data_IF_470814979210
#
_entry.id   IF_470814979210
#
_cell.length_a   1.000
_cell.length_b   1.000
_cell.length_c   1.000
_cell.angle_alpha   90.00
_cell.angle_beta   90.00
_cell.angle_gamma   90.00
#
_symmetry.space_group_name_H-M   'P 1'
#
loop_
_entity.id
_entity.type
_entity.pdbx_description
1 polymer ?
#
# COMPACT_ATOMS: atom_id res chain seq x y z
N UNK A 1 29.27 -15.01 17.66
CA UNK A 1 27.67 -14.96 17.75
C UNK A 1 26.39 -14.51 16.83
N UNK A 2 26.68 -13.31 16.66
CA UNK A 2 26.18 -12.44 15.28
C UNK A 2 25.85 -13.62 14.07
N UNK A 3 26.53 -14.28 13.37
CA UNK A 3 26.74 -14.91 12.46
C UNK A 3 25.77 -15.70 12.51
N UNK A 4 26.11 -17.03 13.96
CA UNK A 4 24.66 -17.94 13.66
C UNK A 4 23.39 -17.48 14.39
N UNK A 5 22.92 -15.89 14.32
CA UNK A 5 21.93 -15.45 14.96
C UNK A 5 21.09 -14.87 12.91
N UNK A 6 22.40 -14.66 12.26
CA UNK A 6 21.85 -14.41 10.99
C UNK A 6 21.25 -15.81 10.29
N UNK A 7 22.21 -16.89 10.30
CA UNK A 7 21.44 -17.93 10.01
C UNK A 7 20.81 -18.87 10.94
N UNK A 8 20.23 -18.37 11.45
CA UNK A 8 19.19 -18.58 12.53
C UNK A 8 17.76 -18.20 12.05
N UNK A 9 17.93 -16.60 12.16
CA UNK A 9 16.95 -16.15 11.56
C UNK A 9 16.65 -16.37 10.04
N UNK A 10 17.36 -16.76 8.72
CA UNK A 10 17.46 -17.64 7.82
C UNK A 10 16.39 -18.29 7.86
N UNK A 11 17.43 -19.29 8.28
CA UNK A 11 16.54 -20.71 8.30
C UNK A 11 14.83 -20.50 9.08
N UNK A 12 14.58 -19.56 10.27
CA UNK A 12 13.22 -19.28 10.54
C UNK A 12 12.20 -19.02 9.34
N UNK A 13 12.71 -17.78 8.72
CA UNK A 13 12.22 -17.40 7.43
C UNK A 13 12.05 -18.31 6.56
N UNK A 14 12.67 -19.09 6.12
CA UNK A 14 12.56 -20.54 5.28
C UNK A 14 11.59 -21.43 5.95
N UNK A 15 11.41 -22.09 6.80
CA UNK A 15 10.61 -22.55 7.77
C UNK A 15 9.24 -21.86 7.71
N UNK A 16 8.97 -20.71 7.88
CA UNK A 16 8.07 -19.44 7.96
C UNK A 16 7.45 -19.73 6.34
N UNK A 17 8.20 -19.32 5.61
CA UNK A 17 8.14 -19.51 4.16
C UNK A 17 7.41 -20.39 3.70
N UNK A 18 8.13 -22.16 3.91
CA UNK A 18 7.93 -23.28 3.57
C UNK A 18 6.47 -23.64 3.75
N UNK A 19 6.28 -23.42 5.54
CA UNK A 19 4.86 -23.15 6.18
C UNK A 19 3.71 -22.61 5.42
N UNK A 20 3.59 -21.41 4.91
CA UNK A 20 3.22 -20.20 4.12
C UNK A 20 2.56 -21.30 2.48
N UNK A 21 4.08 -21.91 2.12
CA UNK A 21 3.33 -21.74 0.99
C UNK A 21 2.66 -23.19 0.62
N UNK A 22 3.19 -23.62 1.65
CA UNK A 22 1.91 -25.32 2.11
C UNK A 22 0.81 -25.18 2.55
N UNK A 23 0.28 -23.98 2.93
CA UNK A 23 -1.03 -23.61 3.54
C UNK A 23 -1.87 -23.48 2.00
N UNK A 24 -3.43 -23.83 2.30
CA UNK A 24 -4.26 -23.78 0.84
C UNK A 24 -4.10 -22.41 0.77
N UNK A 25 -4.18 -20.92 1.20
CA UNK A 25 -4.49 -20.05 0.72
C UNK A 25 -3.49 -19.31 -0.10
N UNK A 26 -2.49 -20.09 0.21
CA UNK A 26 -0.89 -19.82 -0.40
C UNK A 26 -1.34 -18.72 -1.89
N UNK A 27 -0.94 -17.96 -2.26
CA UNK A 27 -1.25 -17.44 -3.08
C UNK A 27 -0.60 -15.64 -3.30
N UNK A 28 -0.26 -15.10 -4.69
CA UNK A 28 0.63 -13.84 -4.53
C UNK A 28 -0.08 -12.47 -3.62
N UNK A 29 -1.49 -12.95 -4.08
CA UNK A 29 -3.09 -11.74 -3.14
C UNK A 29 -2.97 -12.04 -1.88
N UNK A 30 -2.16 -12.84 -1.30
CA UNK A 30 -1.93 -13.06 -0.03
C UNK A 30 -1.29 -11.94 1.04
N UNK A 31 -1.76 -11.53 1.98
CA UNK A 31 -1.32 -10.60 2.81
C UNK A 31 0.24 -10.88 3.15
N UNK A 32 0.27 -12.20 3.59
CA UNK A 32 1.67 -12.94 3.96
C UNK A 32 2.52 -13.16 2.62
N UNK A 33 2.23 -13.19 1.86
CA UNK A 33 2.96 -12.95 0.75
C UNK A 33 4.15 -11.30 0.59
N UNK A 34 3.12 -10.53 0.67
CA UNK A 34 3.92 -9.16 0.73
C UNK A 34 4.79 -8.88 1.76
N UNK A 35 3.94 -9.26 3.20
CA UNK A 35 5.28 -9.01 4.55
C UNK A 35 6.59 -10.07 4.36
N UNK A 36 5.88 -11.39 3.82
CA UNK A 36 7.48 -12.14 3.54
C UNK A 36 8.49 -11.84 2.71
N UNK A 37 8.07 -11.19 1.30
CA UNK A 37 8.53 -10.43 0.02
C UNK A 37 9.65 -9.54 0.96
N UNK A 38 8.62 -8.65 1.74
CA UNK A 38 9.57 -7.74 2.59
C UNK A 38 10.21 -7.74 3.61
N UNK A 39 10.20 -8.71 4.33
CA UNK A 39 10.80 -9.54 5.37
C UNK A 39 11.77 -9.92 5.02
N UNK A 40 11.81 -10.80 3.98
CA UNK A 40 13.01 -11.30 3.16
C UNK A 40 14.06 -10.97 3.11
N UNK A 41 13.81 -9.49 2.07
CA UNK A 41 14.47 -8.66 1.00
C UNK A 41 15.26 -7.54 2.30
N UNK A 42 14.40 -7.06 3.38
CA UNK A 42 14.89 -5.97 4.18
C UNK A 42 15.88 -6.83 5.62
N UNK A 43 14.99 -7.60 5.92
CA UNK A 43 15.32 -8.62 7.64
C UNK A 43 16.61 -9.41 7.27
N UNK A 44 16.11 -10.13 6.13
CA UNK A 44 17.05 -11.47 6.19
C UNK A 44 17.95 -11.64 5.23
N UNK A 45 17.96 -10.79 3.87
CA UNK A 45 19.10 -10.68 2.89
C UNK A 45 19.83 -9.44 3.31
N UNK A 46 19.28 -8.05 3.15
CA UNK A 46 19.81 -6.74 3.60
C UNK A 46 20.75 -7.09 5.02
N UNK A 47 20.80 -7.63 6.26
CA UNK A 47 21.41 -7.93 7.06
C UNK A 47 22.97 -9.07 6.49
N UNK A 48 22.70 -9.85 6.16
CA UNK A 48 24.02 -10.86 5.05
C UNK A 48 24.61 -9.83 4.49
N UNK A 49 24.05 -8.95 3.44
CA UNK A 49 24.43 -8.04 3.02
C UNK A 49 25.34 -7.25 3.88
N UNK A 50 24.97 -6.92 4.43
CA UNK A 50 25.31 -5.56 5.45
C UNK A 50 26.75 -6.01 6.18
N UNK A 51 26.28 -7.09 7.07
CA UNK A 51 27.89 -8.40 7.01
C UNK A 51 28.78 -8.22 6.27
N UNK A 52 28.57 -8.74 4.88
CA UNK A 52 29.73 -9.06 4.23
C UNK A 52 30.52 -7.46 3.62
N UNK A 53 29.53 -6.41 3.42
CA UNK A 53 30.25 -5.13 3.04
C UNK A 53 30.64 -4.20 3.57
N UNK A 54 30.12 -4.29 5.27
CA UNK A 54 30.48 -3.87 6.29
C UNK A 54 29.69 -2.23 6.06
N UNK A 55 28.49 -2.36 6.10
CA UNK A 55 27.80 -1.14 5.43
C UNK A 55 27.48 -0.22 6.84
N UNK A 56 28.23 1.17 6.52
CA UNK A 56 28.35 1.71 7.82
C UNK A 56 28.00 3.61 7.52
N UNK A 57 27.26 3.70 6.44
CA UNK A 57 27.00 5.04 5.61
C UNK A 57 26.04 5.72 6.69
N UNK A 58 24.54 4.57 7.08
CA UNK A 58 23.57 5.14 7.73
C UNK A 58 24.29 5.34 9.28
N UNK A 59 25.19 4.90 9.49
CA UNK A 59 25.84 4.48 11.67
C UNK A 59 26.23 6.50 11.14
N UNK A 60 27.23 6.18 10.07
CA UNK A 60 27.79 7.75 9.58
C UNK A 60 27.24 8.93 9.80
N UNK A 61 25.72 8.52 8.82
CA UNK A 61 25.08 9.98 8.43
C UNK A 61 23.86 10.23 9.78
N UNK A 62 23.88 9.45 10.73
CA UNK A 62 23.21 9.55 12.05
C UNK A 62 23.79 9.63 13.35
N UNK A 63 24.47 9.59 12.67
CA UNK A 63 26.22 9.75 14.25
C UNK A 63 25.97 8.92 15.28
N UNK A 64 25.56 7.39 14.83
CA UNK A 64 25.46 6.42 16.11
C UNK A 64 25.96 5.16 15.56
N UNK A 65 26.28 4.08 16.17
CA UNK A 65 27.03 2.88 16.22
C UNK A 65 26.45 2.23 17.32
N UNK A 66 25.34 1.14 16.68
CA UNK A 66 24.69 -0.08 17.48
C UNK A 66 25.56 -0.64 17.99
N UNK A 67 25.51 -1.16 19.16
CA UNK A 67 26.35 -2.17 19.30
C UNK A 67 26.06 -3.82 19.27
N UNK A 68 26.68 -4.67 19.57
CA UNK A 68 26.09 -6.31 18.87
C UNK A 68 24.80 -6.42 20.05
N UNK A 69 24.52 -6.12 20.96
CA UNK A 69 23.30 -6.63 21.45
C UNK A 69 22.03 -5.79 20.80
N UNK A 70 21.79 -4.70 20.68
CA UNK A 70 21.22 -3.41 19.72
C UNK A 70 20.91 -3.96 18.32
N UNK A 71 21.33 -5.05 17.68
CA UNK A 71 21.92 -5.84 16.14
C UNK A 71 21.53 -7.29 16.75
N UNK A 72 21.86 -7.84 18.17
CA UNK A 72 20.99 -9.33 18.40
C UNK A 72 19.07 -8.38 18.17
N UNK A 73 18.76 -7.50 19.67
CA UNK A 73 18.01 -7.47 19.51
C UNK A 73 16.74 -7.15 18.23
N UNK A 74 17.60 -6.09 17.64
CA UNK A 74 16.55 -6.49 16.07
C UNK A 74 16.05 -7.38 15.52
N UNK A 75 16.99 -8.16 14.85
CA UNK A 75 16.61 -9.65 14.34
C UNK A 75 16.14 -10.51 15.10
N UNK A 76 15.84 -10.33 16.39
CA UNK A 76 14.76 -11.22 17.36
C UNK A 76 13.45 -10.80 17.20
N UNK A 77 13.59 -9.41 17.09
CA UNK A 77 12.36 -8.48 17.42
C UNK A 77 11.85 -8.83 15.84
N UNK A 78 12.48 -8.44 14.79
CA UNK A 78 11.48 -8.75 13.15
C UNK A 78 11.32 -10.21 12.87
N UNK A 79 12.15 -11.07 13.68
CA UNK A 79 11.59 -12.53 13.52
C UNK A 79 10.13 -12.82 14.50
N UNK A 80 10.15 -12.44 15.31
CA UNK A 80 8.51 -12.39 16.02
C UNK A 80 7.57 -11.52 15.23
N UNK A 81 7.54 -10.53 14.76
CA UNK A 81 6.88 -9.93 14.12
C UNK A 81 6.75 -10.34 12.70
N UNK A 82 7.44 -11.50 11.82
CA UNK A 82 7.13 -12.39 10.92
C UNK A 82 6.49 -13.29 11.29
N UNK A 83 7.04 -13.57 12.63
CA UNK A 83 6.36 -14.82 12.66
C UNK A 83 4.60 -14.38 13.27
N UNK A 84 4.16 -13.84 14.14
CA UNK A 84 3.22 -13.26 14.34
C UNK A 84 2.03 -12.67 13.30
N UNK A 85 2.45 -12.07 12.40
CA UNK A 85 2.27 -11.25 11.10
C UNK A 85 1.53 -12.51 10.46
N UNK A 86 2.95 -13.77 9.97
CA UNK A 86 1.97 -14.93 9.29
C UNK A 86 1.30 -15.62 9.98
N UNK A 87 1.44 -15.86 10.95
CA UNK A 87 0.37 -16.83 11.70
C UNK A 87 -0.96 -16.17 12.23
N UNK A 88 -1.21 -14.73 12.47
CA UNK A 88 -2.95 -14.08 12.58
C UNK A 88 -2.76 -14.06 10.82
N UNK A 89 -2.05 -13.55 10.04
CA UNK A 89 -2.70 -13.74 8.62
C UNK A 89 -3.14 -15.24 7.84
N UNK A 90 -2.59 -16.12 8.27
CA UNK A 90 -2.80 -17.43 7.95
C UNK A 90 -4.27 -17.99 8.46
N UNK A 91 -4.52 -17.87 9.78
CA UNK A 91 -5.65 -17.73 10.87
C UNK A 91 -6.64 -17.02 10.39
N UNK A 92 -6.73 -15.85 9.75
CA UNK A 92 -8.09 -14.71 9.85
C UNK A 92 -8.31 -15.22 8.13
N UNK A 93 -7.42 -15.24 7.60
CA UNK A 93 -7.30 -15.98 5.72
C UNK A 93 -7.13 -16.75 5.35
N UNK A 94 -7.82 -18.03 5.65
CA UNK A 94 -7.56 -19.26 5.74
C UNK A 94 -8.09 -19.76 3.70
N UNK A 95 -8.96 -19.10 3.52
CA UNK A 95 -8.90 -19.37 2.16
C UNK A 95 -8.33 -18.75 1.13
N UNK A 96 -9.06 -19.56 -0.23
CA UNK A 96 -8.62 -18.93 -1.58
C UNK A 96 -9.17 -17.72 -1.97
N UNK A 97 -8.94 -16.95 -2.78
CA UNK A 97 -9.99 -15.74 -3.31
C UNK A 97 -10.63 -16.04 -4.18
N UNK A 98 -12.19 -16.22 -4.29
CA UNK A 98 -13.22 -16.16 -4.91
C UNK A 98 -12.55 -16.37 -6.36
N UNK A 99 -13.04 -16.73 -7.42
CA UNK A 99 -12.84 -16.95 -8.94
C UNK A 99 -13.87 -16.24 -9.34
N UNK A 100 -13.86 -15.08 -10.19
CA UNK A 100 -14.92 -14.63 -11.11
C UNK A 100 -15.15 -14.57 -12.29
N UNK A 101 -16.13 -15.40 -13.13
CA UNK A 101 -16.67 -15.55 -14.10
C UNK A 101 -16.07 -14.06 -14.56
N UNK A 102 -15.55 -14.06 -15.81
CA UNK A 102 -14.93 -13.00 -16.65
C UNK A 102 -15.95 -12.37 -17.56
N UNK A 103 -17.34 -12.42 -17.61
CA UNK A 103 -18.32 -11.89 -17.98
C UNK A 103 -18.95 -10.90 -17.06
N UNK A 104 -18.52 -11.58 -15.48
CA UNK A 104 -18.92 -9.98 -14.54
C UNK A 104 -17.87 -8.95 -14.65
N UNK A 105 -16.35 -9.08 -14.88
CA UNK A 105 -15.47 -7.92 -15.37
C UNK A 105 -16.57 -6.95 -16.32
N UNK A 106 -16.58 -7.80 -17.83
CA UNK A 106 -16.90 -6.83 -18.74
C UNK A 106 -17.72 -6.12 -18.34
N UNK A 107 -19.21 -6.63 -17.82
CA UNK A 107 -20.23 -6.16 -17.32
C UNK A 107 -19.87 -5.03 -16.21
N UNK A 108 -18.63 -5.48 -15.73
CA UNK A 108 -18.44 -3.98 -14.71
C UNK A 108 -17.79 -3.00 -15.43
N UNK A 109 -16.76 -3.33 -15.91
CA UNK A 109 -15.83 -2.33 -17.13
C UNK A 109 -17.47 -1.45 -18.17
N UNK A 110 -18.43 -2.21 -18.37
CA UNK A 110 -19.21 -0.95 -19.17
C UNK A 110 -19.63 -0.63 -18.40
N UNK A 111 -20.42 -0.71 -16.92
CA UNK A 111 -20.85 -0.07 -15.72
C UNK A 111 -20.03 0.80 -15.53
N UNK A 112 -18.64 1.27 -15.21
CA UNK A 112 -17.58 1.67 -14.69
C UNK A 112 -16.95 2.84 -15.53
N UNK A 113 -16.87 2.64 -16.90
CA UNK A 113 -16.37 3.72 -18.15
C UNK A 113 -16.68 4.50 -18.20
N UNK A 114 -17.93 5.06 -17.99
CA UNK A 114 -17.65 6.64 -17.80
C UNK A 114 -17.83 6.90 -16.41
N UNK A 115 -18.18 6.50 -15.62
CA UNK A 115 -17.56 7.05 -13.82
C UNK A 115 -15.47 7.24 -13.46
N UNK A 116 -15.32 6.02 -14.38
CA UNK A 116 -13.87 6.53 -14.30
C UNK A 116 -12.99 7.59 -15.45
N UNK A 117 -13.54 7.55 -16.80
CA UNK A 117 -13.44 8.46 -17.25
C UNK A 117 -13.22 9.93 -16.65
N UNK A 118 -14.94 10.63 -15.88
CA UNK A 118 -14.75 12.01 -15.26
C UNK A 118 -13.80 11.92 -14.32
N UNK A 119 -13.84 10.78 -13.31
CA UNK A 119 -12.90 10.86 -12.21
C UNK A 119 -11.55 10.94 -13.00
N UNK A 120 -11.08 10.56 -14.16
CA UNK A 120 -9.93 10.98 -14.49
C UNK A 120 -9.98 12.18 -15.08
N UNK A 121 -10.82 12.43 -16.15
CA UNK A 121 -10.68 14.26 -16.51
C UNK A 121 -10.60 15.53 -15.53
N UNK A 122 -11.40 15.03 -14.11
CA UNK A 122 -11.23 15.78 -12.90
C UNK A 122 -10.15 16.11 -12.33
N UNK A 123 -9.60 14.68 -11.99
CA UNK A 123 -8.30 14.43 -11.04
C UNK A 123 -6.92 14.32 -12.03
N UNK A 124 -7.07 13.87 -13.10
CA UNK A 124 -5.78 13.50 -13.40
C UNK A 124 -4.52 15.21 -13.63
N UNK A 125 -5.57 16.38 -14.47
CA UNK A 125 -4.98 17.98 -14.62
C UNK A 125 -4.57 17.72 -13.53
N UNK A 126 -5.13 18.12 -12.04
CA UNK A 126 -4.75 18.74 -11.29
C UNK A 126 -3.59 17.58 -10.06
N UNK A 127 -3.82 16.32 -10.50
CA UNK A 127 -2.38 15.32 -10.11
C UNK A 127 -1.16 15.49 -10.74
N UNK A 128 -1.65 15.68 -12.23
CA UNK A 128 -0.25 15.94 -12.91
C UNK A 128 0.40 17.34 -12.53
N UNK A 129 -0.44 18.30 -12.72
CA UNK A 129 0.02 19.72 -12.17
C UNK A 129 0.90 19.51 -11.25
N UNK A 130 0.09 19.24 -9.83
CA UNK A 130 0.43 18.59 -8.42
C UNK A 130 2.33 18.02 -8.45
N UNK A 131 2.29 17.06 -9.63
CA UNK A 131 3.48 16.51 -9.60
C UNK A 131 5.09 16.80 -10.49
N UNK A 132 4.30 17.76 -11.29
CA UNK A 132 4.59 19.15 -12.30
C UNK A 132 5.59 20.32 -11.16
N UNK A 133 4.61 20.61 -9.97
CA UNK A 133 4.89 21.02 -8.93
C UNK A 133 6.30 20.65 -7.94
N UNK A 134 6.03 19.18 -7.71
CA UNK A 134 7.06 18.35 -7.04
C UNK A 134 8.20 18.38 -8.47
N UNK A 135 8.27 18.22 -9.06
CA UNK A 135 9.67 18.38 -9.65
C UNK A 135 10.20 19.64 -9.72
N UNK A 136 9.57 20.89 -9.83
CA UNK A 136 10.30 22.26 -9.60
C UNK A 136 10.64 22.13 -8.03
N UNK A 137 10.06 21.94 -7.09
CA UNK A 137 10.62 21.91 -5.73
C UNK A 137 11.52 20.96 -5.86
N UNK A 138 11.65 20.11 -6.34
CA UNK A 138 12.78 19.08 -6.16
C UNK A 138 14.15 19.76 -6.65
N UNK A 139 13.73 20.70 -7.93
CA UNK A 139 15.14 21.40 -8.74
C UNK A 139 15.89 22.61 -7.91
N UNK A 140 14.61 23.00 -6.94
CA UNK A 140 14.84 24.29 -6.53
C UNK A 140 15.30 23.70 -4.92
N UNK A 141 15.43 23.06 -4.42
CA UNK A 141 16.19 22.52 -3.02
C UNK A 141 15.61 22.96 -1.95
N UNK A 142 14.16 22.58 -1.88
CA UNK A 142 13.27 22.62 -0.69
C UNK A 142 13.10 24.27 -0.33
N UNK A 143 13.03 24.86 -0.82
CA UNK A 143 13.33 26.35 0.53
C UNK A 143 11.97 26.47 0.52
N UNK A 144 10.66 25.68 0.58
CA UNK A 144 9.11 26.19 0.85
C UNK A 144 9.21 25.02 2.32
N UNK A 145 10.30 24.00 2.70
CA UNK A 145 10.30 22.97 4.09
C UNK A 145 11.25 23.72 5.33
N UNK A 146 10.68 24.43 5.92
CA UNK A 146 11.04 24.65 7.33
C UNK A 146 11.11 23.38 8.23
N UNK A 147 12.59 23.20 8.49
CA UNK A 147 12.27 21.97 9.80
C UNK A 147 12.07 22.32 11.15
N UNK A 148 11.17 22.24 11.86
CA UNK A 148 10.50 22.69 13.04
C UNK A 148 11.83 22.24 14.16
N UNK A 149 12.84 23.09 14.76
CA UNK A 149 14.00 22.83 16.02
C UNK A 149 13.33 21.83 16.84
N UNK A 150 12.59 21.81 17.15
CA UNK A 150 11.84 21.34 18.66
C UNK A 150 11.29 19.75 18.22
N UNK A 151 10.68 19.76 17.25
CA UNK A 151 10.65 18.10 16.52
C UNK A 151 10.87 17.24 15.65
N UNK A 152 12.18 18.43 14.86
CA UNK A 152 12.70 18.25 14.53
C UNK A 152 11.82 17.20 13.01
N UNK A 153 10.58 17.75 12.55
CA UNK A 153 9.59 17.42 11.61
C UNK A 153 10.00 18.69 10.54
N UNK A 154 9.90 18.20 9.32
CA UNK A 154 9.85 19.06 8.29
C UNK A 154 8.37 19.64 7.99
N UNK A 155 8.01 20.94 8.33
CA UNK A 155 6.70 21.52 8.11
C UNK A 155 6.85 22.17 6.17
N UNK A 156 5.83 22.22 5.69
CA UNK A 156 5.89 22.80 4.32
C UNK A 156 4.86 24.40 4.85
N UNK A 157 5.90 25.55 4.47
CA UNK A 157 5.62 26.76 4.93
C UNK A 157 4.54 27.63 3.84
N UNK A 158 5.22 26.86 2.56
CA UNK A 158 4.38 27.54 1.55
C UNK A 158 3.04 27.28 0.64
N UNK A 159 2.82 25.76 0.79
CA UNK A 159 2.46 25.07 0.49
C UNK A 159 1.29 23.90 0.73
N UNK A 160 0.25 23.67 0.45
CA UNK A 160 -0.88 22.64 1.18
C UNK A 160 -0.15 21.03 1.04
N UNK A 161 -0.36 20.69 1.75
CA UNK A 161 0.44 19.13 1.78
C UNK A 161 -0.47 18.57 1.16
N UNK A 162 -1.62 18.33 0.45
CA UNK A 162 -2.78 17.85 0.03
C UNK A 162 -2.53 17.94 -1.38
N UNK A 163 -1.85 19.39 -1.62
CA UNK A 163 -1.25 19.40 -3.06
C UNK A 163 -0.25 18.78 -3.26
N UNK A 164 0.73 18.93 -2.72
CA UNK A 164 1.89 17.65 -3.11
C UNK A 164 1.59 16.26 -3.05
N UNK A 165 0.43 15.85 -2.11
CA UNK A 165 0.38 14.53 -2.61
C UNK A 165 -0.89 14.10 -3.15
N UNK A 166 -1.71 15.23 -4.26
CA UNK A 166 -2.45 14.84 -5.22
C UNK A 166 -1.76 14.06 -6.21
N UNK A 167 -0.76 14.30 -6.42
CA UNK A 167 0.72 13.36 -7.41
C UNK A 167 0.04 11.94 -7.08
N UNK A 168 -0.43 11.51 -6.09
CA UNK A 168 0.10 10.19 -5.50
C UNK A 168 -1.92 9.61 -6.75
N UNK A 169 -2.46 10.08 -6.63
CA UNK A 169 -3.94 10.13 -7.19
C UNK A 169 -3.37 9.62 -8.92
N UNK A 170 -2.43 9.91 -9.36
CA UNK A 170 -2.05 9.35 -10.62
C UNK A 170 -1.93 7.78 -10.59
N UNK A 171 -1.47 7.45 -9.41
CA UNK A 171 -1.17 5.56 -9.40
C UNK A 171 -2.44 4.71 -9.49
N UNK A 172 -3.86 5.78 -8.95
CA UNK A 172 -4.79 4.21 -9.05
C UNK A 172 -5.70 4.98 -10.44
N UNK A 173 -5.18 6.22 -11.00
CA UNK A 173 -5.95 6.40 -12.17
C UNK A 173 -5.36 5.56 -13.58
N UNK A 174 -4.07 5.38 -13.25
CA UNK A 174 -3.29 4.70 -14.35
C UNK A 174 -3.83 3.36 -14.16
N UNK A 175 -3.58 2.77 -12.98
CA UNK A 175 -4.84 1.43 -12.83
C UNK A 175 -5.76 1.05 -13.41
N UNK A 176 -6.81 2.02 -13.05
CA UNK A 176 -7.75 1.92 -13.41
C UNK A 176 -8.10 2.15 -15.14
N UNK A 177 -7.15 2.63 -15.82
CA UNK A 177 -6.74 2.99 -17.01
C UNK A 177 -6.47 1.83 -18.14
N UNK A 178 -5.19 1.21 -17.28
CA UNK A 178 -4.53 0.01 -17.84
C UNK A 178 -6.13 -1.23 -17.80
N UNK A 179 -6.75 -1.38 -16.46
CA UNK A 179 -7.49 -2.41 -16.26
C UNK A 179 -9.00 -1.71 -17.48
N UNK A 180 -9.50 -1.05 -17.67
CA UNK A 180 -10.39 -0.23 -18.67
C UNK A 180 -9.98 -0.56 -19.95
N UNK A 181 -8.90 -0.59 -20.34
CA UNK A 181 -8.48 -1.23 -21.69
C UNK A 181 -8.02 -2.42 -21.82
N UNK A 182 -8.07 -3.45 -20.90
CA UNK A 182 -7.87 -5.12 -20.87
C UNK A 182 -6.92 -5.16 -21.02
N UNK A 183 -5.77 -4.50 -20.42
CA UNK A 183 -4.50 -4.99 -20.42
C UNK A 183 -4.09 -4.86 -21.89
N UNK A 184 -4.40 -4.47 -22.71
CA UNK A 184 -3.82 -4.18 -24.03
C UNK A 184 -2.75 -3.50 -24.33
N UNK A 185 -1.23 -3.66 -25.18
CA UNK A 185 -0.59 -3.42 -25.07
C UNK A 185 -0.06 -1.85 -25.23
N UNK A 186 -1.44 -1.11 -25.88
CA UNK A 186 -1.14 0.48 -26.26
C UNK A 186 -1.52 0.75 -24.65
N UNK A 187 -2.45 0.19 -23.59
CA UNK A 187 -2.66 0.61 -22.45
C UNK A 187 -1.52 0.69 -21.51
N UNK A 188 -0.69 0.44 -21.72
CA UNK A 188 1.00 0.25 -20.72
C UNK A 188 1.69 1.63 -21.66
N UNK A 189 1.21 2.11 -22.51
CA UNK A 189 1.91 3.73 -22.91
C UNK A 189 1.09 4.91 -21.60
N UNK A 190 -0.14 4.73 -20.47
CA UNK A 190 -0.78 5.31 -19.56
C UNK A 190 0.13 4.96 -18.30
N UNK A 191 1.01 3.49 -18.74
CA UNK A 191 1.78 3.57 -17.69
C UNK A 191 2.95 3.95 -17.23
N UNK A 192 3.73 4.28 -18.66
CA UNK A 192 4.65 4.39 -18.90
C UNK A 192 4.66 6.24 -19.04
N UNK A 193 3.92 6.97 -19.33
CA UNK A 193 3.51 8.15 -19.02
C UNK A 193 3.70 8.51 -17.34
N UNK A 194 3.05 7.57 -16.90
CA UNK A 194 2.96 7.92 -15.11
C UNK A 194 4.48 7.33 -14.80
N UNK A 195 4.97 6.59 -14.86
CA UNK A 195 6.65 6.12 -14.68
C UNK A 195 7.69 7.52 -14.97
N UNK A 196 6.95 8.25 -16.13
CA UNK A 196 8.16 9.55 -16.87
C UNK A 196 7.84 10.38 -15.49
N UNK A 197 6.22 10.82 -15.42
CA UNK A 197 5.90 11.78 -14.61
C UNK A 197 6.72 11.56 -13.07
N UNK A 198 6.57 10.35 -12.67
CA UNK A 198 6.59 10.01 -11.27
C UNK A 198 8.19 9.90 -10.92
N UNK A 199 9.32 9.29 -11.89
CA UNK A 199 10.74 9.79 -12.17
C UNK A 199 11.11 10.89 -12.09
N UNK A 200 10.53 11.91 -12.83
CA UNK A 200 11.15 13.09 -12.49
C UNK A 200 10.78 13.91 -11.53
N UNK A 201 10.06 13.32 -10.36
CA UNK A 201 10.11 13.86 -9.04
C UNK A 201 10.71 12.92 -8.08
N UNK A 202 11.59 12.37 -8.62
CA UNK A 202 12.43 10.91 -7.62
C UNK A 202 11.36 10.40 -6.69
N UNK A 203 10.53 9.69 -6.82
CA UNK A 203 9.49 9.12 -5.89
C UNK A 203 9.08 8.04 -6.75
N UNK A 204 9.64 6.84 -5.79
CA UNK A 204 9.81 5.03 -6.38
C UNK A 204 8.59 4.80 -5.70
N UNK A 205 8.23 4.75 -4.85
CA UNK A 205 6.87 4.33 -3.80
C UNK A 205 5.48 4.58 -5.07
N UNK A 206 5.18 5.38 -5.54
CA UNK A 206 4.02 5.09 -6.45
C UNK A 206 4.15 4.24 -7.19
N UNK A 207 5.20 4.02 -8.28
CA UNK A 207 5.58 3.32 -9.22
C UNK A 207 4.97 1.78 -8.85
N UNK A 208 6.02 1.21 -7.66
CA UNK A 208 5.56 0.07 -6.91
C UNK A 208 4.22 -0.28 -6.89
N UNK A 209 3.66 0.60 -6.08
CA UNK A 209 1.76 0.60 -5.81
C UNK A 209 1.51 0.32 -7.09
N UNK A 210 1.17 1.00 -8.53
CA UNK A 210 0.68 0.77 -9.09
C UNK A 210 0.97 -0.14 -10.53
N UNK A 211 2.36 -0.74 -9.88
CA UNK A 211 2.61 -2.09 -10.86
C UNK A 211 2.27 -3.15 -10.14
N UNK A 212 1.91 -3.46 -8.78
CA UNK A 212 1.34 -4.77 -7.93
C UNK A 212 0.27 -4.46 -8.19
N UNK A 213 -0.87 -3.32 -7.66
CA UNK A 213 -2.28 -3.42 -8.24
C UNK A 213 -2.08 -3.67 -9.14
N UNK A 214 -2.03 -3.55 -10.36
CA UNK A 214 -1.93 -3.85 -11.79
C UNK A 214 -1.80 -5.05 -11.97
N UNK A 215 -0.56 -6.07 -11.28
CA UNK A 215 -0.12 -7.02 -11.47
C UNK A 215 -1.29 -8.39 -10.43
N UNK A 216 -1.74 -7.58 -8.96
CA UNK A 216 -2.88 -8.66 -8.45
C UNK A 216 -4.11 -8.09 -9.46
N UNK A 217 -4.12 -7.44 -9.52
CA UNK A 217 -6.25 -7.10 -10.78
C UNK A 217 -5.91 -7.97 -12.18
N UNK A 218 -4.90 -8.04 -12.34
CA UNK A 218 -4.62 -9.09 -13.78
C UNK A 218 -4.66 -10.33 -13.30
N UNK A 219 -4.24 -10.76 -12.18
CA UNK A 219 -4.09 -12.04 -11.28
C UNK A 219 -5.73 -12.69 -11.24
N UNK A 220 -6.24 -11.49 -10.33
CA UNK A 220 -7.64 -12.11 -10.08
C UNK A 220 -8.64 -12.11 -11.19
N UNK A 221 -8.21 -11.04 -12.37
CA UNK A 221 -8.88 -11.36 -13.80
C UNK A 221 -8.66 -12.40 -14.40
N UNK A 222 -7.27 -13.06 -14.35
CA UNK A 222 -7.48 -13.94 -14.77
C UNK A 222 -7.55 -15.80 -14.25
N UNK A 223 -7.91 -15.58 -13.42
CA UNK A 223 -7.87 -16.30 -12.11
C UNK A 223 -6.59 -17.15 -12.09
N UNK A 224 -5.64 -16.36 -11.64
CA UNK A 224 -4.85 -17.02 -11.08
C UNK A 224 -3.78 -16.66 -9.91
N UNK A 225 -2.93 -17.73 -9.46
CA UNK A 225 -2.39 -17.27 -7.64
C UNK A 225 -1.47 -17.07 -7.71
N UNK A 226 -0.79 -17.11 -8.84
CA UNK A 226 0.88 -16.73 -8.49
C UNK A 226 1.28 -16.15 -10.21
N UNK A 227 2.09 -15.74 -10.13
CA UNK A 227 2.91 -15.21 -11.92
C UNK A 227 3.52 -16.02 -12.45
N UNK A 228 3.28 -16.26 -13.48
CA UNK A 228 4.27 -17.63 -14.74
C UNK A 228 5.63 -16.41 -14.75
N UNK A 229 6.39 -17.57 -14.56
CA UNK A 229 8.16 -17.14 -15.05
C UNK A 229 8.14 -16.52 -15.98
N UNK A 230 8.09 -16.14 -16.84
CA UNK A 230 8.01 -15.23 -17.61
C UNK A 230 7.89 -13.55 -17.13
N UNK A 231 6.46 -13.61 -16.10
CA UNK A 231 5.85 -12.22 -15.64
C UNK A 231 6.99 -11.99 -14.54
N UNK A 232 7.25 -13.14 -14.20
CA UNK A 232 8.59 -12.91 -13.00
C UNK A 232 9.99 -12.44 -13.75
N UNK A 233 10.55 -12.91 -14.94
CA UNK A 233 11.63 -12.51 -15.09
C UNK A 233 11.40 -11.15 -15.53
N UNK A 234 10.72 -10.98 -16.30
CA UNK A 234 9.96 -9.39 -16.76
C UNK A 234 9.97 -8.48 -15.54
N UNK A 235 9.09 -8.63 -14.56
CA UNK A 235 9.67 -7.88 -13.32
C UNK A 235 10.91 -7.87 -13.15
N UNK A 236 11.88 -8.97 -13.10
CA UNK A 236 13.01 -8.95 -12.75
C UNK A 236 14.21 -8.08 -13.43
N UNK A 237 13.72 -8.00 -14.77
CA UNK A 237 14.01 -6.64 -15.39
C UNK A 237 13.66 -5.56 -15.37
N UNK A 238 12.41 -5.10 -15.13
CA UNK A 238 12.11 -3.97 -14.80
C UNK A 238 12.28 -3.56 -13.61
N UNK A 239 12.61 -4.31 -12.81
CA UNK A 239 13.72 -4.07 -11.21
C UNK A 239 14.93 -3.79 -11.44
N UNK A 240 15.56 -4.55 -12.05
CA UNK A 240 17.15 -4.04 -12.35
C UNK A 240 17.14 -2.67 -13.39
N UNK A 241 16.04 -2.82 -14.62
CA UNK A 241 15.55 -1.15 -15.70
C UNK A 241 15.77 -0.03 -14.18
N UNK A 242 14.58 0.01 -13.37
CA UNK A 242 14.37 0.90 -12.37
C UNK A 242 15.06 1.39 -11.71
N UNK A 243 16.19 0.45 -11.29
CA UNK A 243 17.36 0.94 -10.63
C UNK A 243 18.17 1.76 -11.20
N UNK A 244 18.52 1.71 -12.41
CA UNK A 244 18.85 2.57 -12.94
C UNK A 244 18.40 4.33 -12.73
N UNK A 245 17.12 4.13 -13.28
CA UNK A 245 16.34 4.96 -12.61
C UNK A 245 16.70 6.27 -11.32
N UNK A 246 16.65 5.01 -10.90
CA UNK A 246 16.72 5.11 -8.76
C UNK A 246 17.75 5.65 -8.83
N UNK A 247 18.82 4.96 -9.31
CA UNK A 247 20.33 5.57 -8.88
C UNK A 247 20.57 7.24 -9.76
N UNK A 248 20.00 7.28 -10.97
CA UNK A 248 19.71 8.73 -11.31
C UNK A 248 19.00 9.86 -10.67
N UNK A 249 18.36 9.52 -9.67
CA UNK A 249 16.57 10.30 -9.33
C UNK A 249 16.55 11.18 -9.93
N UNK A 250 15.96 10.80 -11.09
CA UNK A 250 15.43 11.45 -12.11
C UNK A 250 16.15 12.64 -12.39
N UNK A 251 17.72 12.78 -12.20
CA UNK A 251 18.25 14.05 -12.83
C UNK A 251 18.26 13.74 -14.71
N UNK A 252 17.95 12.97 -15.10
CA UNK A 252 18.36 12.46 -16.75
C UNK A 252 16.73 13.16 -17.10
N UNK A 253 16.28 12.78 -16.52
CA UNK A 253 14.73 13.14 -16.96
C UNK A 253 15.05 14.74 -16.76
N UNK A 254 14.63 15.45 -15.54
CA UNK A 254 14.92 16.67 -15.08
C UNK A 254 15.57 17.71 -16.40
N UNK A 255 16.72 16.81 -16.72
CA UNK A 255 17.77 17.35 -17.50
C UNK A 255 16.80 17.53 -18.97
N UNK A 256 16.28 16.39 -19.32
CA UNK A 256 15.88 16.31 -20.63
C UNK A 256 14.22 17.51 -20.55
N UNK A 257 13.71 17.87 -19.38
CA UNK A 257 12.55 18.60 -19.86
C UNK A 257 13.04 20.15 -19.29
N UNK A 258 14.75 20.19 -19.46
CA UNK A 258 15.07 21.78 -19.15
C UNK A 258 15.12 22.47 -18.01
N UNK A 259 15.40 21.32 -16.98
CA UNK A 259 15.54 22.09 -15.17
C UNK A 259 16.91 21.54 -15.25
N UNK A 260 17.58 21.60 -15.85
CA UNK A 260 19.86 21.13 -15.25
C UNK A 260 19.84 22.43 -14.23
N UNK A 261 19.47 22.44 -13.53
CA UNK A 261 20.04 23.27 -11.89
C UNK A 261 21.16 22.34 -11.69
N UNK A 262 22.12 23.07 -10.78
CA UNK A 262 23.24 22.14 -10.32
C UNK A 262 23.22 21.62 -8.93
N UNK A 263 22.08 20.50 -9.17
CA UNK A 263 22.11 19.11 -8.28
C UNK A 263 23.07 18.56 -7.83
N UNK A 264 24.31 18.78 -8.01
CA UNK A 264 25.35 17.94 -7.84
C UNK A 264 25.95 17.85 -6.47
N UNK A 265 25.40 18.71 -5.43
CA UNK A 265 25.69 18.73 -4.16
C UNK A 265 25.34 17.62 -3.13
N UNK A 266 24.66 16.12 -3.53
CA UNK A 266 24.48 15.41 -2.48
C UNK A 266 24.82 13.65 -2.49
N UNK A 267 25.46 13.23 -3.42
CA UNK A 267 25.74 11.99 -3.47
C UNK A 267 27.28 11.55 -4.04
N UNK A 268 28.68 12.43 -3.99
CA UNK A 268 29.80 11.65 -3.90
C UNK A 268 29.96 10.29 -2.71
N UNK A 269 28.95 9.74 -1.92
CA UNK A 269 29.23 9.04 -1.41
C UNK A 269 29.35 7.36 -2.47
N UNK A 270 30.59 6.90 -2.13
CA UNK A 270 30.69 5.41 -3.17
C UNK A 270 29.79 4.40 -1.89
N UNK A 271 28.52 4.35 -2.83
CA UNK A 271 27.67 3.56 -1.07
C UNK A 271 27.78 1.79 -1.76
N UNK A 272 28.40 1.10 -1.03
CA UNK A 272 28.47 -0.47 -1.59
C UNK A 272 27.17 -0.59 -2.44
N UNK A 273 26.62 -1.75 -3.11
CA UNK A 273 25.49 -2.36 -3.80
C UNK A 273 24.56 -2.62 -2.06
N UNK A 274 22.93 -1.42 -2.45
CA UNK A 274 22.42 -1.74 -1.51
C UNK A 274 22.27 -0.97 0.01
N UNK A 275 23.71 -0.59 0.08
CA UNK A 275 23.82 0.33 1.43
C UNK A 275 23.03 1.83 1.24
N UNK A 276 22.48 1.55 0.15
CA UNK A 276 21.45 3.48 0.22
C UNK A 276 19.91 3.38 1.25
N UNK A 277 19.60 4.42 1.35
CA UNK A 277 18.94 5.08 2.85
C UNK A 277 17.65 4.34 2.07
N UNK A 278 17.34 4.11 0.98
CA UNK A 278 15.74 3.19 0.62
C UNK A 278 15.55 2.16 1.12
N UNK A 279 16.71 1.37 1.17
CA UNK A 279 16.46 -0.06 1.85
C UNK A 279 16.94 -0.23 3.56
N UNK A 280 17.44 0.61 4.15
CA UNK A 280 17.87 0.86 5.30
C UNK A 280 17.10 0.83 6.80
N UNK A 281 16.37 0.37 6.25
CA UNK A 281 14.95 -0.28 7.32
C UNK A 281 15.80 -0.79 8.46
N UNK A 282 16.53 -2.05 8.18
CA UNK A 282 17.13 -2.78 9.32
C UNK A 282 18.11 -1.68 10.17
N UNK A 283 18.80 -0.88 9.80
CA UNK A 283 19.98 0.55 10.12
C UNK A 283 19.33 1.36 11.15
N UNK A 284 18.15 1.66 10.34
CA UNK A 284 16.61 2.42 10.99
C UNK A 284 15.89 1.87 12.32
N UNK A 285 15.64 0.77 12.54
CA UNK A 285 15.16 -0.10 13.52
C UNK A 285 16.69 -0.35 14.53
N UNK A 286 17.85 -0.54 14.41
CA UNK A 286 18.82 -0.67 15.07
C UNK A 286 19.28 0.96 15.51
N UNK A 287 19.21 1.68 15.06
CA UNK A 287 18.69 3.20 15.26
C UNK A 287 17.76 3.42 16.70
N UNK A 288 16.86 2.51 16.56
CA UNK A 288 15.47 2.79 17.39
C UNK A 288 15.70 2.19 18.81
N UNK A 289 16.23 0.81 18.33
CA UNK A 289 16.61 0.04 19.38
C UNK A 289 18.22 0.64 20.17
N UNK A 290 19.16 1.38 19.69
CA UNK A 290 20.07 2.47 20.28
C UNK A 290 19.09 2.98 21.46
N UNK A 291 18.65 3.83 20.71
CA UNK A 291 17.85 4.91 21.29
C UNK A 291 16.48 4.16 22.31
N UNK A 292 15.67 3.82 22.00
CA UNK A 292 14.61 3.55 22.49
C UNK A 292 14.76 2.31 23.52
N UNK A 293 14.35 1.39 24.91
CA UNK A 293 14.15 2.74 25.81
C UNK A 293 15.65 3.65 26.18
N UNK A 294 16.85 2.54 25.87
CA UNK A 294 18.12 2.54 27.15
C UNK A 294 18.20 3.94 27.29
N UNK A 295 18.40 4.97 26.18
CA UNK A 295 18.74 6.25 26.14
C UNK A 295 17.38 7.61 26.68
N UNK A 296 16.35 6.72 25.88
CA UNK A 296 14.93 7.91 26.30
C UNK A 296 14.39 7.85 27.51
N UNK A 297 14.90 6.31 28.47
CA UNK A 297 14.06 5.88 29.90
C UNK A 297 12.55 5.81 29.47
N UNK A 298 11.78 5.49 28.41
CA UNK A 298 10.93 5.30 28.00
C UNK A 298 10.37 4.71 26.94
N UNK A 299 9.09 4.52 26.44
CA UNK A 299 8.50 4.42 25.44
C UNK A 299 7.34 5.05 25.24
N UNK A 300 7.04 4.86 23.47
CA UNK A 300 5.76 5.58 23.08
C UNK A 300 4.48 5.59 23.35
N UNK A 301 4.58 4.00 23.85
CA UNK A 301 3.54 3.33 24.31
C UNK A 301 2.19 3.72 23.03
N UNK A 302 2.31 4.06 22.11
CA UNK A 302 1.45 3.95 20.99
C UNK A 302 1.35 5.22 20.67
N UNK A 303 1.21 6.75 21.52
CA UNK A 303 0.83 7.98 21.51
C UNK A 303 1.18 8.31 19.91
N UNK A 304 2.26 7.83 19.16
CA UNK A 304 2.12 8.35 18.06
C UNK A 304 1.41 8.11 16.95
N UNK A 305 0.66 6.49 17.03
CA UNK A 305 -0.45 6.31 16.01
C UNK A 305 -1.74 7.67 16.35
N UNK A 306 -2.13 8.22 17.28
CA UNK A 306 -2.96 9.75 17.66
C UNK A 306 -3.19 10.39 16.59
N UNK A 307 -1.68 9.85 15.70
CA UNK A 307 -1.32 11.05 14.48
C UNK A 307 -2.54 11.55 13.76
N UNK A 308 -3.14 9.97 13.51
CA UNK A 308 -4.12 9.88 12.56
C UNK A 308 -5.53 10.95 12.98
N UNK A 309 -5.43 11.55 13.91
CA UNK A 309 -6.67 12.53 13.91
C UNK A 309 -6.38 14.05 13.61
N UNK A 310 -5.03 14.48 13.66
CA UNK A 310 -4.60 15.23 13.13
C UNK A 310 -3.67 15.90 12.13
N UNK A 311 -2.97 14.34 12.04
CA UNK A 311 -1.85 14.82 10.30
C UNK A 311 -2.90 14.84 9.26
N UNK A 312 -4.00 14.39 8.72
CA UNK A 312 -5.06 14.49 8.07
C UNK A 312 -5.23 15.66 7.76
N UNK A 313 -5.88 16.59 8.91
CA UNK A 313 -6.49 17.79 8.80
C UNK A 313 -5.56 18.50 8.38
N UNK A 314 -5.64 19.27 6.90
CA UNK A 314 -4.84 20.83 6.56
C UNK A 314 -4.43 22.06 7.66
N UNK A 315 -3.53 22.05 7.68
CA UNK A 315 -3.30 23.16 8.23
C UNK A 315 -3.95 24.58 8.03
N UNK A 316 -4.57 24.90 7.17
CA UNK A 316 -5.23 25.96 6.32
C UNK A 316 -6.57 25.64 7.12
N UNK A 317 -7.17 24.47 7.30
CA UNK A 317 -8.30 24.16 8.56
C UNK A 317 -7.65 24.61 10.48
N UNK A 318 -6.70 23.89 10.24
CA UNK A 318 -6.53 23.75 11.40
C UNK A 318 -4.80 24.55 11.61
N UNK A 319 -4.89 25.57 12.28
CA UNK A 319 -3.63 26.30 12.14
C UNK A 319 -2.72 25.99 12.86
N UNK A 320 -3.38 25.91 14.31
CA UNK A 320 -2.67 25.36 15.11
C UNK A 320 -2.10 24.15 15.70
N UNK A 321 -2.30 22.94 14.79
CA UNK A 321 -2.79 21.90 14.78
C UNK A 321 -0.98 21.49 15.29
N UNK A 322 -1.18 20.46 16.30
CA UNK A 322 0.48 19.34 17.06
C UNK A 322 0.97 19.23 15.56
N UNK A 323 2.44 19.66 15.91
CA UNK A 323 3.01 19.15 14.98
C UNK A 323 4.00 17.78 14.79
N UNK A 324 4.15 16.89 14.81
CA UNK A 324 4.21 15.34 14.80
C UNK A 324 2.95 14.71 15.83
N UNK A 325 3.51 13.82 17.19
CA UNK A 325 2.51 13.58 17.97
C UNK A 325 1.93 14.26 18.42
N UNK A 326 1.07 14.33 19.18
CA UNK A 326 -0.05 14.85 19.98
C UNK A 326 0.49 14.68 21.66
N UNK A 327 0.98 13.92 21.85
CA UNK A 327 1.74 12.77 23.08
C UNK A 327 2.95 12.47 22.85
N UNK A 328 4.04 13.12 23.33
CA UNK A 328 5.23 12.73 22.99
C UNK A 328 5.95 12.58 24.08
N UNK A 329 6.70 11.60 23.88
CA UNK A 329 7.53 11.16 25.21
C UNK A 329 8.75 11.41 24.99
N UNK A 330 9.13 11.31 23.76
CA UNK A 330 10.56 11.54 23.68
C UNK A 330 10.93 12.07 21.90
N UNK A 331 12.08 12.78 21.75
CA UNK A 331 12.47 12.71 20.31
C UNK A 331 13.98 11.89 19.85
N UNK A 332 13.53 11.41 19.30
CA UNK A 332 14.84 10.49 18.21
C UNK A 332 15.70 11.06 17.52
N UNK A 333 15.51 12.96 17.38
CA UNK A 333 16.77 13.74 17.73
C UNK A 333 17.49 14.26 18.52
N UNK A 334 16.89 13.90 19.67
CA UNK A 334 17.84 14.00 20.62
C UNK A 334 19.10 12.90 20.42
N UNK A 335 19.37 11.83 19.60
CA UNK A 335 20.34 10.96 20.01
C UNK A 335 20.66 10.57 18.98
N UNK A 336 21.06 11.33 17.63
CA UNK A 336 21.04 11.47 16.07
C UNK A 336 20.65 11.97 15.29
N UNK A 337 20.77 11.72 14.14
CA UNK A 337 20.33 12.83 12.77
C UNK A 337 19.15 11.77 12.15
N UNK A 338 18.14 10.99 12.39
CA UNK A 338 17.13 10.85 11.32
C UNK A 338 16.49 11.04 10.37
N UNK A 339 17.37 11.54 9.83
CA UNK A 339 16.36 12.10 8.54
C UNK A 339 16.26 10.95 7.21
N UNK A 340 14.94 11.26 7.49
CA UNK A 340 14.44 10.26 6.26
C UNK A 340 14.07 8.87 6.82
N UNK A 341 13.94 9.11 8.04
CA UNK A 341 13.74 7.70 8.88
C UNK A 341 13.03 6.97 8.43
N UNK A 342 12.71 5.71 8.53
CA UNK A 342 11.26 5.16 8.24
C UNK A 342 11.27 3.75 9.53
N UNK A 343 10.57 4.18 10.48
CA UNK A 343 10.58 3.03 11.52
C UNK A 343 10.13 1.34 11.48
N UNK A 344 9.99 1.32 10.19
CA UNK A 344 9.08 0.01 9.69
C UNK A 344 8.11 -0.48 11.07
N UNK A 345 7.53 -1.57 10.14
CA UNK A 345 6.56 -2.70 11.15
C UNK A 345 6.86 -2.49 12.71
N UNK A 346 8.09 -3.51 12.83
CA UNK A 346 8.71 -4.24 13.65
C UNK A 346 9.26 -3.15 14.30
N UNK A 347 10.16 -1.92 13.95
CA UNK A 347 10.71 -0.94 14.64
C UNK A 347 9.46 0.22 15.59
N UNK A 348 8.85 0.19 14.60
CA UNK A 348 7.65 1.34 15.46
C UNK A 348 6.87 0.53 16.71
N UNK A 349 6.97 -0.89 16.17
CA UNK A 349 6.55 -1.65 17.61
C UNK A 349 7.18 -1.59 18.74
N UNK A 350 8.28 -1.66 18.47
CA UNK A 350 9.63 -1.17 19.43
C UNK A 350 9.42 -0.39 20.18
N UNK A 351 9.26 0.75 19.61
CA UNK A 351 9.42 2.67 19.52
C UNK A 351 8.39 1.98 20.83
N UNK A 352 6.83 1.66 20.70
CA UNK A 352 6.14 1.74 21.27
C UNK A 352 5.89 0.85 22.46
N UNK A 353 6.41 -0.49 22.33
CA UNK A 353 6.53 -1.47 23.94
C UNK A 353 7.43 -2.44 23.94
N UNK A 354 8.47 -2.20 22.82
CA UNK A 354 9.67 -3.22 23.17
C UNK A 354 9.24 -4.61 22.46
N UNK A 355 9.56 -5.90 22.93
CA UNK A 355 9.29 -6.96 22.24
C UNK A 355 7.14 -7.51 21.96
N UNK A 356 6.30 -6.79 23.06
CA UNK A 356 5.02 -6.50 23.49
C UNK A 356 4.44 -5.77 22.40
N UNK A 357 5.17 -4.66 21.73
CA UNK A 357 4.48 -3.80 21.07
C UNK A 357 5.10 -4.25 19.60
N UNK A 358 6.25 -4.79 19.53
CA UNK A 358 6.55 -5.70 18.11
C UNK A 358 5.46 -6.92 17.80
N UNK A 359 5.00 -7.86 18.89
CA UNK A 359 3.89 -8.43 18.58
C UNK A 359 2.30 -7.46 18.48
N UNK A 360 1.96 -6.68 19.21
CA UNK A 360 0.72 -5.49 18.77
C UNK A 360 0.48 -5.25 17.60
N UNK A 361 2.20 -4.32 16.95
CA UNK A 361 1.62 -4.04 16.12
C UNK A 361 2.07 -5.09 14.41
N UNK A 362 2.54 -6.04 14.67
CA UNK A 362 2.44 -6.91 13.45
C UNK A 362 1.45 -7.74 13.60
N UNK A 363 0.52 -8.22 14.74
CA UNK A 363 -0.92 -8.36 15.09
C UNK A 363 -2.13 -7.48 14.55
N UNK A 364 -2.12 -6.21 14.51
CA UNK A 364 -2.73 -4.99 14.12
C UNK A 364 -2.80 -5.09 12.40
N UNK A 365 -1.97 -4.63 11.41
CA UNK A 365 -1.19 -5.08 10.62
C UNK A 365 -2.03 -5.90 9.55
N UNK A 366 -1.92 -7.47 10.44
CA UNK A 366 -1.65 -8.59 10.04
C UNK A 366 -3.46 -8.64 9.46
N UNK A 367 -4.31 -8.54 10.80
CA UNK A 367 -5.55 -8.68 10.98
C UNK A 367 -5.96 -7.33 9.92
N UNK A 368 -5.90 -6.28 9.89
CA UNK A 368 -6.29 -5.35 8.70
C UNK A 368 -6.42 -5.93 7.33
N UNK A 369 -5.31 -6.28 6.98
CA UNK A 369 -4.38 -7.00 5.40
C UNK A 369 -5.93 -8.33 5.30
N UNK A 370 -5.71 -8.78 6.35
CA UNK A 370 -6.24 -10.00 6.46
C UNK A 370 -7.86 -9.84 6.03
N UNK A 371 -8.73 -9.33 7.27
CA UNK A 371 -9.84 -8.48 7.20
C UNK A 371 -10.30 -7.94 5.22
N UNK A 372 -8.91 -7.41 5.08
CA UNK A 372 -9.45 -6.93 3.36
C UNK A 372 -9.63 -7.42 2.51
N UNK A 373 -8.19 -8.62 2.55
CA UNK A 373 -8.23 -9.75 1.67
C UNK A 373 -10.14 -10.69 2.09
N UNK A 374 -10.48 -11.23 2.99
CA UNK A 374 -11.81 -11.94 3.49
C UNK A 374 -12.74 -10.90 3.12
N UNK A 375 -12.90 -9.67 3.05
CA UNK A 375 -14.20 -8.73 2.90
C UNK A 375 -14.00 -8.91 1.54
N UNK A 376 -13.20 -8.06 0.77
CA UNK A 376 -13.16 -8.36 -0.51
C UNK A 376 -13.17 -8.88 -2.04
N UNK A 377 -12.37 -10.33 -0.98
CA UNK A 377 -11.93 -11.54 -2.19
C UNK A 377 -12.85 -12.87 -1.92
N UNK A 378 -13.63 -13.16 -0.38
CA UNK A 378 -14.51 -13.85 0.05
C UNK A 378 -15.89 -14.44 -0.96
N UNK A 379 -16.35 -15.02 -0.46
CA UNK A 379 -18.03 -15.29 -1.23
C UNK A 379 -18.61 -14.63 -2.10
N UNK A 380 -18.65 -13.03 -1.08
CA UNK A 380 -19.01 -12.24 -1.95
C UNK A 380 -18.41 -10.99 -2.25
N UNK A 381 -17.83 -11.88 -3.15
CA UNK A 381 -16.88 -10.80 -4.23
C UNK A 381 -17.30 -10.23 -5.59
N UNK A 382 -16.78 -9.31 -5.41
CA UNK A 382 -17.60 -8.65 -6.93
C UNK A 382 -16.37 -7.87 -7.80
N UNK A 383 -16.12 -7.58 -9.30
CA UNK A 383 -14.93 -6.72 -9.42
C UNK A 383 -14.87 -5.38 -8.90
N UNK A 384 -15.64 -4.55 -8.61
CA UNK A 384 -15.23 -3.64 -7.48
C UNK A 384 -14.27 -3.80 -6.51
N UNK A 385 -14.86 -4.73 -5.62
CA UNK A 385 -13.95 -5.10 -4.24
C UNK A 385 -12.93 -5.76 -4.57
N UNK A 386 -12.90 -6.34 -6.09
CA UNK A 386 -11.58 -7.15 -6.33
C UNK A 386 -10.48 -6.00 -6.52
N UNK A 387 -11.42 -5.04 -7.58
CA UNK A 387 -10.25 -3.52 -7.82
C UNK A 387 -10.03 -2.64 -6.33
N UNK A 388 -10.79 -2.50 -5.11
CA UNK A 388 -10.54 -2.37 -4.33
C UNK A 388 -9.34 -2.56 -3.09
N UNK A 389 -9.70 -4.18 -2.98
CA UNK A 389 -8.30 -5.07 -2.65
C UNK A 389 -6.97 -4.59 -3.02
N UNK A 390 -6.94 -4.92 -4.48
CA UNK A 390 -5.82 -5.09 -5.24
C UNK A 390 -5.30 -3.26 -5.06
N UNK A 391 -6.17 -2.05 -5.00
CA UNK A 391 -5.37 -0.70 -4.82
C UNK A 391 -4.82 -1.10 -2.76
N UNK A 392 -5.51 -1.69 -2.04
CA UNK A 392 -5.47 -1.69 -0.45
C UNK A 392 -4.09 -2.57 -0.22
N UNK A 393 -3.87 -3.58 -0.89
CA UNK A 393 -2.83 -4.68 -1.06
C UNK A 393 -1.17 -3.75 -1.43
N UNK A 394 -1.78 -3.22 -2.81
CA UNK A 394 -0.45 -2.52 -2.97
C UNK A 394 0.21 -1.37 -2.07
N UNK A 395 -0.47 -0.97 -1.07
CA UNK A 395 -0.22 0.19 -0.07
C UNK A 395 0.32 -0.59 1.13
N UNK A 396 0.65 -1.86 0.70
CA UNK A 396 1.56 -2.80 2.20
C UNK A 396 2.63 -2.88 2.38
N UNK A 397 3.78 -2.76 1.22
CA UNK A 397 5.25 -1.83 1.23
C UNK A 397 5.34 -0.93 1.97
N UNK A 398 5.04 -0.05 1.62
CA UNK A 398 4.56 1.48 1.97
C UNK A 398 4.18 1.45 3.75
N UNK A 399 3.38 0.55 4.04
CA UNK A 399 3.02 0.36 5.44
C UNK A 399 3.99 -0.58 5.89
N UNK A 400 4.74 -1.34 5.61
CA UNK A 400 5.82 -2.42 6.49
C UNK A 400 6.98 -1.24 6.70
N UNK A 401 7.51 -0.89 5.38
CA UNK A 401 8.42 0.39 5.43
C UNK A 401 8.35 1.28 6.46
N UNK A 402 7.35 2.07 6.52
CA UNK A 402 6.79 3.12 7.22
C UNK A 402 6.52 2.80 9.43
N UNK A 403 5.38 1.76 9.28
CA UNK A 403 5.13 1.10 9.89
C UNK A 403 4.01 1.61 10.99
N UNK A 404 3.57 2.59 10.51
CA UNK A 404 2.65 3.64 11.43
C UNK A 404 1.41 3.30 10.81
N UNK A 405 0.16 3.58 11.32
CA UNK A 405 -1.30 3.51 10.72
C UNK A 405 -1.49 4.93 10.40
N UNK A 406 -0.85 6.17 10.57
CA UNK A 406 -0.73 7.34 9.99
C UNK A 406 -0.34 7.38 8.78
N UNK A 407 1.00 6.74 8.54
CA UNK A 407 0.77 6.70 6.48
C UNK A 407 -0.50 5.91 5.94
N UNK A 408 -0.99 5.12 6.45
CA UNK A 408 -2.01 4.11 5.96
C UNK A 408 -3.53 5.69 5.91
N UNK A 409 -3.48 6.08 6.63
CA UNK A 409 -4.58 7.02 6.91
C UNK A 409 -4.51 8.60 6.17
N UNK A 410 -3.16 8.76 6.22
CA UNK A 410 -2.93 9.88 5.08
C UNK A 410 -2.74 9.67 3.32
N UNK A 411 -2.20 8.27 3.25
CA UNK A 411 -2.13 8.14 2.07
C UNK A 411 -3.32 7.69 0.89
N UNK A 412 -4.17 6.65 2.20
CA UNK A 412 -5.32 6.18 1.15
C UNK A 412 -6.30 6.88 0.40
N UNK A 413 -6.67 8.40 1.20
CA UNK A 413 -7.29 9.39 0.50
C UNK A 413 -6.79 9.29 -0.87
N UNK A 414 -5.62 9.54 -1.67
CA UNK A 414 -5.29 9.66 -2.67
C UNK A 414 -5.00 7.99 -3.54
N UNK A 415 -4.66 7.09 -2.71
CA UNK A 415 -4.82 6.05 -3.35
C UNK A 415 -5.88 5.46 -3.51
N UNK A 416 -7.01 5.43 -2.27
CA UNK A 416 -8.69 4.75 -2.94
C UNK A 416 -9.21 5.93 -3.20
N UNK A 417 -9.25 6.88 -2.56
CA UNK A 417 -10.48 7.84 -2.87
C UNK A 417 -10.75 8.06 -4.41
N UNK A 418 -10.03 8.58 -5.03
CA UNK A 418 -10.38 8.53 -6.96
C UNK A 418 -11.50 6.85 -7.08
N UNK A 419 -11.27 5.68 -6.88
CA UNK A 419 -12.14 4.41 -6.81
C UNK A 419 -13.36 4.66 -6.34
N UNK A 420 -13.12 5.00 -4.93
CA UNK A 420 -14.36 5.51 -3.85
C UNK A 420 -15.40 6.54 -5.08
N UNK A 421 -14.64 7.17 -5.86
CA UNK A 421 -15.12 8.46 -6.63
C UNK A 421 -15.94 7.64 -7.43
N UNK A 422 -15.35 6.40 -8.74
CA UNK A 422 -15.93 6.09 -9.42
C UNK A 422 -17.32 5.09 -8.83
N UNK A 423 -17.13 4.37 -7.64
CA UNK A 423 -18.20 3.74 -7.22
C UNK A 423 -19.56 4.94 -6.90
N UNK A 424 -19.62 5.95 -6.49
CA UNK A 424 -20.02 6.99 -6.14
C UNK A 424 -21.15 7.61 -7.69
N UNK A 425 -19.71 7.64 -8.92
CA UNK A 425 -20.65 8.30 -9.61
C UNK A 425 -21.16 6.95 -10.25
N UNK A 426 -20.66 5.66 -10.49
CA UNK A 426 -21.25 4.80 -10.77
C UNK A 426 -23.10 4.79 -10.33
N UNK A 427 -22.50 4.82 -8.66
CA UNK A 427 -24.92 4.84 -7.90
C UNK A 427 -25.27 5.72 -8.80
N UNK A 428 -24.88 7.20 -8.65
CA UNK A 428 -25.36 8.04 -9.07
C UNK A 428 -25.72 7.98 -11.08
N UNK A 429 -25.16 7.48 -11.71
CA UNK A 429 -25.49 7.15 -13.08
C UNK A 429 -26.53 5.97 -13.05
N UNK A 430 -25.99 4.83 -12.24
CA UNK A 430 -27.51 3.53 -11.92
C UNK A 430 -28.56 4.72 -11.19
N UNK A 431 -29.05 5.57 -11.55
CA UNK A 431 -30.38 6.06 -10.93
C UNK A 431 -31.23 4.33 -10.95
N UNK A 432 -31.65 4.18 -9.81
CA UNK A 432 -32.90 3.52 -9.98
C UNK A 432 -33.76 4.02 -11.15
N UNK A 433 -33.94 2.95 -12.49
CA UNK A 433 -34.84 3.18 -12.72
C UNK A 433 -35.61 2.68 -11.67
N UNK A 434 -36.75 3.83 -11.41
CA UNK A 434 -37.90 3.62 -10.38
C UNK A 434 -38.29 2.67 -11.82
N UNK A 435 -38.55 1.56 -11.78
CA UNK A 435 -39.18 0.53 -11.89
C UNK A 435 -41.10 1.34 -11.17
N UNK A 436 -40.91 2.45 -11.74
CA UNK A 436 -42.88 2.51 -12.54
C UNK A 436 -43.48 1.15 -12.21
N UNK A 437 -43.66 0.20 -11.51
CA UNK A 437 -45.19 0.30 -11.52
C UNK A 437 -46.14 0.39 -12.55
N UNK A 438 -45.63 0.42 -13.69
CA UNK A 438 -46.03 0.26 -15.37
C UNK A 438 -46.13 -1.16 -15.70
N UNK A 439 -45.80 -1.77 -15.71
CA UNK A 439 -45.82 -3.46 -15.39
C UNK A 439 -46.54 -4.23 -14.06
N UNK A 440 -46.57 -3.59 -13.46
CA UNK A 440 -47.78 -4.06 -11.96
C UNK A 440 -48.75 -3.72 -12.15
N UNK A 441 -49.42 -2.84 -12.96
CA UNK A 441 -50.82 -2.84 -13.25
C UNK A 441 -51.73 -3.27 -14.15
N UNK A 442 -51.03 -4.35 -15.65
CA UNK A 442 -51.29 -5.01 -16.15
C UNK A 442 -51.83 -6.32 -15.06
N UNK A 443 -50.77 -6.84 -14.90
CA UNK A 443 -50.98 -8.31 -13.67
C UNK A 443 -52.32 -8.30 -12.96
N UNK A 444 -52.36 -7.01 -12.31
CA UNK A 444 -53.24 -7.08 -11.26
C UNK A 444 -54.63 -6.29 -11.73
N UNK A 445 -54.97 -5.73 -12.73
CA UNK A 445 -56.28 -5.68 -13.80
C UNK A 445 -56.88 -6.94 -13.89
N UNK A 446 -55.74 -7.73 -14.89
CA UNK A 446 -56.24 -9.22 -15.32
C UNK A 446 -56.54 -10.09 -14.23
N UNK A 447 -55.95 -9.86 -13.32
CA UNK A 447 -56.13 -10.90 -12.30
C UNK A 447 -57.53 -10.41 -11.42
N UNK A 448 -57.47 -9.31 -11.54
CA UNK A 448 -58.57 -8.72 -11.28
C UNK A 448 -60.32 -8.69 -11.89
N UNK A 449 -59.81 -9.03 -12.92
CA UNK A 449 -60.93 -9.28 -14.02
C UNK A 449 -61.37 -11.16 -14.11
N UNK A 450 -60.68 -11.46 -13.79
CA UNK A 450 -60.58 -12.94 -13.57
C UNK A 450 -62.17 -13.06 -12.71
N UNK A 451 -62.64 -14.39 -12.84
CA UNK A 451 -63.48 -14.41 -12.24
C UNK A 451 -63.50 -15.64 -10.31
N UNK A 452 -63.97 -15.69 -10.01
CA UNK A 452 -63.27 -15.93 -8.27
C UNK A 452 -63.07 -17.55 -8.87
N UNK A 453 -63.38 -18.15 -9.56
CA UNK A 453 -63.05 -19.71 -10.12
C UNK A 453 -61.52 -19.76 -10.79
N UNK A 454 -61.79 -18.49 -11.75
CA UNK A 454 -60.24 -19.12 -12.46
C UNK A 454 -59.38 -18.58 -11.46
N UNK A 455 -59.52 -17.19 -10.81
CA UNK A 455 -58.45 -17.10 -9.70
C UNK A 455 -57.99 -18.71 -8.46
N UNK A 456 -58.93 -19.13 -8.17
CA UNK A 456 -58.54 -20.28 -7.66
C UNK A 456 -57.88 -21.41 -7.99
N UNK A 457 -58.14 -21.61 -9.52
CA UNK A 457 -57.35 -22.82 -10.77
C UNK A 457 -56.18 -22.03 -10.45
N UNK A 458 -55.96 -21.01 -11.10
CA UNK A 458 -54.30 -20.46 -11.18
C UNK A 458 -53.73 -20.41 -9.65
N UNK A 459 -54.34 -20.23 -8.60
CA UNK A 459 -53.59 -20.45 -7.49
C UNK A 459 -53.48 -21.67 -6.65
N UNK A 460 -54.16 -22.78 -7.20
CA UNK A 460 -53.99 -24.32 -7.38
C UNK A 460 -53.11 -24.80 -8.26
N UNK A 461 -52.79 -24.03 -9.28
CA UNK A 461 -51.93 -24.55 -10.37
C UNK A 461 -50.35 -24.08 -9.88
N UNK A 462 -50.62 -23.03 -9.29
CA UNK A 462 -49.34 -22.85 -9.03
C UNK A 462 -48.63 -23.14 -7.64
N UNK A 463 -49.82 -23.61 -6.49
CA UNK A 463 -49.01 -24.41 -5.51
C UNK A 463 -48.80 -25.54 -5.78
N UNK A 464 -49.20 -26.34 -6.69
CA UNK A 464 -48.59 -27.77 -7.55
C UNK A 464 -47.37 -27.32 -7.74
N UNK A 465 -46.92 -26.72 -8.42
CA UNK A 465 -45.59 -25.59 -8.89
C UNK A 465 -44.62 -25.86 -7.88
N UNK A 466 -44.98 -25.32 -6.67
CA UNK A 466 -44.32 -24.95 -5.62
C UNK A 466 -43.48 -26.25 -4.77
N UNK A 467 -44.04 -27.38 -5.13
CA UNK A 467 -43.59 -28.36 -4.86
C UNK A 467 -42.53 -29.37 -5.44
N UNK A 468 -42.46 -28.89 -6.15
CA UNK A 468 -41.19 -29.75 -7.20
C UNK A 468 -39.87 -28.77 -7.05
N UNK A 469 -39.65 -28.21 -6.25
CA UNK A 469 -38.22 -28.08 -6.23
C UNK A 469 -37.59 -28.82 -5.71
N UNK A 470 -36.96 -29.81 -6.04
CA UNK A 470 -35.94 -30.70 -5.35
C UNK A 470 -34.84 -30.38 -5.05
N UNK A 471 -34.82 -30.99 -3.60
CA UNK A 471 -34.12 -30.16 -1.81
C UNK A 471 -32.18 -31.18 -2.99
N UNK A 472 -31.92 -30.18 -2.47
CA UNK A 472 -30.29 -30.55 -3.15
C UNK A 472 -29.28 -31.81 -1.92
#
# INVERSE_FOLDING_TARGET
MYDLLLLASFLTFLVTSVVYLRHPSACIMHPATFYLTFHGLVFVFRPIVARIYDFSFVYRVYDFQPSMSDKITVILATNLAMIVFVATSLYVAPRLPVALEQDRFESARAAMKRPILMVCAIFAPLAIWSQLGNWQRQADNYGSMVRDLSTGAAINTDAVGWFTDAALILAPITVLLVWLARYRWWSWAFFATFVILQGGGGTRGPIIYTAIAIGILALLEYRRRWVDWRAAALALLAILAFNQIVLDRGASLRGLAGQAGEADYANNFELSPFEGMDFANLEYFEYIVYAVPQRTGTYDYFASNLQIFTEPVPRVIWKDKPVGSPVQFFSLWDYGTPIGMTGSLPGQGWMALGYPGVAIQALVFALLYSAAFLLLLGDKATPARQILYALIAATAIHVFRDGTLVTLARQMPFYIGPFVLVLALKRAFTTPVLDRTADSQAPVAEFLAQSPRERRRMLAAQSRHGEQTPKP
#
